data_IF_229866647830
#
_entry.id   IF_229866647830
#
_cell.length_a   1.000
_cell.length_b   1.000
_cell.length_c   1.000
_cell.angle_alpha   90.00
_cell.angle_beta   90.00
_cell.angle_gamma   90.00
#
_symmetry.space_group_name_H-M   'P 1'
#
loop_
_entity.id
_entity.type
_entity.pdbx_description
1 polymer ?
#
# COMPACT_ATOMS: atom_id res chain seq x y z
N UNK A 1 -5.04 47.26 12.25
CA UNK A 1 -4.01 47.56 12.82
C UNK A 1 -3.32 46.33 12.92
N UNK A 2 -1.97 46.80 13.14
CA UNK A 2 -0.90 46.03 12.80
C UNK A 2 -0.28 45.43 13.98
N UNK A 3 -0.06 44.40 14.49
CA UNK A 3 0.32 43.58 15.75
C UNK A 3 1.75 43.38 15.60
N UNK A 4 2.01 43.82 16.69
CA UNK A 4 3.43 44.21 16.55
C UNK A 4 4.14 43.01 17.84
N UNK A 5 2.91 42.70 19.05
CA UNK A 5 3.44 41.76 19.49
C UNK A 5 2.38 40.89 20.15
N UNK A 6 1.96 39.74 19.90
CA UNK A 6 0.74 39.02 20.87
C UNK A 6 1.35 37.86 21.74
N UNK A 7 2.10 38.05 22.69
CA UNK A 7 2.37 36.72 23.39
C UNK A 7 3.16 35.86 23.23
N UNK A 8 3.33 36.43 21.78
CA UNK A 8 4.73 35.27 21.25
C UNK A 8 3.81 34.30 20.25
N UNK A 9 2.23 34.71 20.17
CA UNK A 9 1.29 34.51 19.42
C UNK A 9 1.82 33.69 17.94
N UNK A 10 2.53 35.11 17.05
CA UNK A 10 2.89 35.20 15.82
C UNK A 10 4.11 34.06 15.54
N UNK A 11 5.08 33.82 16.70
CA UNK A 11 6.15 33.02 16.45
C UNK A 11 5.79 31.59 16.41
N UNK A 12 4.37 31.20 17.32
CA UNK A 12 3.93 29.80 17.65
C UNK A 12 3.66 29.35 16.07
N UNK A 13 2.67 30.47 15.74
CA UNK A 13 2.11 30.11 14.07
C UNK A 13 3.04 30.12 13.31
N UNK A 14 3.93 30.79 13.15
CA UNK A 14 5.05 30.77 11.90
C UNK A 14 5.68 29.09 12.36
N UNK A 15 5.84 28.84 13.22
CA UNK A 15 6.58 27.55 13.50
C UNK A 15 5.42 26.55 13.44
N UNK A 16 4.35 26.48 13.71
CA UNK A 16 3.32 25.57 13.02
C UNK A 16 3.14 25.32 11.55
N UNK A 17 2.83 26.62 10.85
CA UNK A 17 2.76 26.31 9.32
C UNK A 17 4.41 25.42 8.68
N UNK A 18 5.27 25.63 9.60
CA UNK A 18 6.70 25.10 9.16
C UNK A 18 6.42 24.05 8.64
N UNK A 19 5.96 23.52 10.44
CA UNK A 19 5.99 22.08 10.38
C UNK A 19 4.79 21.25 10.20
N UNK A 20 3.88 22.30 9.26
CA UNK A 20 2.42 21.76 8.80
C UNK A 20 3.03 21.69 7.50
N UNK A 21 4.05 22.35 6.39
CA UNK A 21 4.37 22.24 5.32
C UNK A 21 5.13 21.04 5.00
N UNK A 22 6.24 21.36 6.04
CA UNK A 22 6.84 19.59 6.39
C UNK A 22 6.06 18.53 6.67
N UNK A 23 5.51 18.41 7.31
CA UNK A 23 4.57 17.36 7.51
C UNK A 23 3.70 17.08 6.29
N UNK A 24 3.00 18.08 5.59
CA UNK A 24 2.76 17.53 4.28
C UNK A 24 3.24 17.35 3.45
N UNK A 25 4.61 16.96 3.24
CA UNK A 25 5.87 16.81 2.25
C UNK A 25 6.20 14.81 2.88
N UNK A 26 5.74 15.16 4.30
CA UNK A 26 5.87 13.47 4.69
C UNK A 26 4.79 12.75 4.49
N UNK A 27 3.72 12.80 3.82
CA UNK A 27 2.17 12.81 3.72
C UNK A 27 2.00 12.13 2.35
N UNK A 28 2.89 13.44 1.52
CA UNK A 28 3.07 13.24 0.22
C UNK A 28 4.03 12.20 0.00
N UNK A 29 5.14 12.21 0.35
CA UNK A 29 6.52 10.73 0.18
C UNK A 29 5.47 9.37 0.77
N UNK A 30 4.58 9.74 1.80
CA UNK A 30 4.27 8.09 2.08
C UNK A 30 2.67 7.96 1.31
N UNK A 31 2.44 8.17 0.72
CA UNK A 31 1.27 8.70 -0.41
C UNK A 31 2.44 7.74 -1.44
N UNK A 32 3.18 8.33 -2.23
CA UNK A 32 3.58 7.64 -3.03
C UNK A 32 4.31 6.34 -3.05
N UNK A 33 5.04 5.95 -1.49
CA UNK A 33 5.30 4.71 -1.35
C UNK A 33 4.30 3.48 -1.65
N UNK A 34 2.85 4.56 -0.83
CA UNK A 34 1.76 3.62 -1.26
C UNK A 34 1.36 2.75 -2.80
N UNK A 35 1.38 4.64 -3.31
CA UNK A 35 0.89 4.09 -5.16
C UNK A 35 2.69 3.09 -5.22
N UNK A 36 3.89 3.30 -5.22
CA UNK A 36 4.79 2.39 -5.94
C UNK A 36 4.38 0.79 -5.03
N UNK A 37 3.88 0.31 -3.80
CA UNK A 37 3.44 -0.83 -3.52
C UNK A 37 2.78 -1.49 -4.24
N UNK A 38 0.93 -0.69 -4.19
CA UNK A 38 0.39 -0.81 -5.09
C UNK A 38 0.08 -1.42 -6.65
N UNK A 39 1.41 -0.32 -7.10
CA UNK A 39 1.63 -0.50 -8.84
C UNK A 39 2.28 -2.09 -8.79
N UNK A 40 3.35 -2.37 -7.86
CA UNK A 40 3.80 -3.60 -7.70
C UNK A 40 3.39 -4.53 -7.81
N UNK A 41 2.40 -4.41 -6.71
CA UNK A 41 1.13 -5.59 -6.65
C UNK A 41 0.33 -6.09 -7.86
N UNK A 42 0.41 -5.21 -8.20
CA UNK A 42 -0.58 -4.93 -9.72
C UNK A 42 0.16 -5.66 -10.79
N UNK A 43 1.42 -5.41 -10.80
CA UNK A 43 2.80 -5.51 -11.68
C UNK A 43 2.49 -7.72 -11.23
N UNK A 44 3.19 -7.97 -10.16
CA UNK A 44 3.15 -9.06 -9.57
C UNK A 44 1.58 -9.89 -10.33
N UNK A 45 0.37 -9.23 -9.81
CA UNK A 45 -0.49 -9.76 -10.19
C UNK A 45 -0.49 -10.27 -11.68
N UNK A 46 0.13 -9.12 -12.40
CA UNK A 46 -0.58 -9.33 -14.37
C UNK A 46 0.56 -10.67 -14.28
N UNK A 47 1.74 -10.89 -13.74
CA UNK A 47 3.22 -11.95 -13.92
C UNK A 47 2.20 -13.08 -13.81
N UNK A 48 1.96 -13.20 -12.47
CA UNK A 48 1.49 -14.97 -11.83
C UNK A 48 -0.15 -14.82 -12.84
N UNK A 49 -0.66 -14.12 -13.15
CA UNK A 49 -2.15 -14.78 -14.33
C UNK A 49 -1.56 -15.33 -15.32
N UNK A 50 -0.48 -14.41 -16.14
CA UNK A 50 0.33 -14.64 -17.50
C UNK A 50 1.09 -16.12 -17.39
N UNK A 51 1.27 -16.26 -16.35
CA UNK A 51 2.10 -17.95 -15.89
C UNK A 51 1.25 -18.76 -15.89
N UNK A 52 -0.09 -18.11 -15.36
CA UNK A 52 -0.99 -19.46 -15.18
C UNK A 52 -2.11 -19.32 -16.45
N UNK A 53 -2.29 -18.72 -17.59
CA UNK A 53 -2.65 -18.81 -18.42
C UNK A 53 -1.72 -19.96 -18.89
N UNK A 54 -0.21 -19.86 -19.52
CA UNK A 54 0.51 -20.85 -20.06
C UNK A 54 0.44 -21.97 -19.34
N UNK A 55 -0.17 -21.87 -18.44
CA UNK A 55 -0.11 -23.62 -17.73
C UNK A 55 -1.85 -24.02 -17.97
N UNK A 56 -2.58 -23.04 -18.04
CA UNK A 56 -3.84 -23.57 -17.94
C UNK A 56 -4.22 -24.15 -19.75
N UNK A 57 -3.23 -23.39 -20.50
CA UNK A 57 -3.45 -23.61 -22.10
C UNK A 57 -3.12 -24.96 -22.25
N UNK A 58 -1.73 -25.23 -21.58
CA UNK A 58 -0.72 -26.57 -21.58
C UNK A 58 -1.76 -27.66 -21.20
N UNK A 59 -2.44 -27.48 -20.08
CA UNK A 59 -3.34 -28.56 -19.25
C UNK A 59 -4.74 -28.93 -20.16
N UNK A 60 -4.59 -27.72 -20.84
CA UNK A 60 -6.11 -27.95 -21.63
C UNK A 60 -5.32 -29.02 -22.72
N UNK A 61 -4.40 -28.71 -23.45
CA UNK A 61 -4.09 -29.50 -24.59
C UNK A 61 -3.87 -31.12 -23.94
N UNK A 62 -3.22 -31.05 -23.43
CA UNK A 62 -2.68 -32.70 -22.61
C UNK A 62 -4.66 -33.44 -22.31
N UNK A 63 -5.43 -32.88 -21.52
CA UNK A 63 -6.23 -33.33 -21.60
C UNK A 63 -7.20 -33.39 -22.88
N UNK A 64 -7.04 -32.47 -24.13
CA UNK A 64 -7.45 -33.09 -25.46
C UNK A 64 -6.68 -34.23 -25.88
N UNK A 65 -5.50 -34.22 -25.61
CA UNK A 65 -4.89 -35.19 -25.86
C UNK A 65 -5.42 -36.84 -25.40
N UNK A 66 -5.55 -36.62 -24.24
CA UNK A 66 -6.03 -37.43 -23.56
C UNK A 66 -7.51 -38.53 -23.74
N UNK A 67 -8.41 -37.04 -24.28
CA UNK A 67 -9.80 -37.36 -24.44
C UNK A 67 -9.28 -38.46 -26.60
N UNK A 68 -8.51 -37.59 -27.12
CA UNK A 68 -8.48 -38.32 -28.08
C UNK A 68 -7.96 -40.07 -28.27
N UNK A 69 -6.93 -40.05 -27.11
CA UNK A 69 -6.69 -41.57 -26.94
C UNK A 69 -7.47 -42.69 -26.26
N UNK A 70 -8.08 -41.89 -25.19
CA UNK A 70 -9.56 -42.67 -25.01
C UNK A 70 -10.44 -43.04 -25.86
N UNK A 71 -11.26 -42.28 -26.40
CA UNK A 71 -12.29 -41.93 -27.65
C UNK A 71 -11.50 -43.87 -28.54
N UNK A 72 -10.10 -43.42 -29.19
CA UNK A 72 -9.81 -44.36 -29.85
C UNK A 72 -9.68 -45.58 -28.79
N UNK A 73 -9.44 -45.89 -27.53
CA UNK A 73 -9.21 -46.89 -26.91
C UNK A 73 -10.97 -47.42 -26.71
N UNK A 74 -11.98 -46.47 -26.78
CA UNK A 74 -12.91 -47.39 -26.23
C UNK A 74 -14.02 -47.73 -28.12
N UNK A 75 -13.04 -47.32 -28.90
CA UNK A 75 -13.46 -47.77 -30.21
C UNK A 75 -12.74 -49.58 -30.84
N UNK A 76 -11.81 -49.73 -29.91
CA UNK A 76 -11.41 -50.54 -29.95
C UNK A 76 -11.73 -51.75 -29.22
N UNK A 77 -12.87 -51.33 -27.81
CA UNK A 77 -13.46 -52.19 -26.75
C UNK A 77 -12.37 -52.09 -25.57
N UNK A 78 -10.97 -51.15 -25.33
CA UNK A 78 -10.55 -51.62 -24.32
C UNK A 78 -10.73 -50.45 -23.00
N UNK A 79 -11.11 -49.25 -23.27
CA UNK A 79 -11.98 -48.38 -22.87
C UNK A 79 -13.52 -48.32 -22.29
N UNK A 80 -14.14 -47.62 -21.38
CA UNK A 80 -15.73 -47.55 -21.17
C UNK A 80 -15.91 -46.24 -21.48
N UNK A 81 -17.19 -46.48 -22.44
CA UNK A 81 -18.01 -45.32 -22.03
C UNK A 81 -17.56 -44.20 -21.21
N UNK A 82 -17.99 -44.73 -20.13
CA UNK A 82 -17.58 -44.17 -18.78
C UNK A 82 -16.38 -43.25 -18.23
N UNK A 83 -14.87 -43.75 -18.73
CA UNK A 83 -13.75 -43.09 -18.95
C UNK A 83 -13.88 -41.94 -19.95
N UNK A 84 -14.05 -41.95 -21.16
CA UNK A 84 -14.40 -41.47 -22.14
C UNK A 84 -15.43 -39.85 -21.13
N UNK A 85 -16.47 -40.14 -21.13
CA UNK A 85 -17.19 -39.23 -20.31
C UNK A 85 -16.82 -38.42 -19.30
N UNK A 86 -15.80 -39.00 -18.13
CA UNK A 86 -14.98 -38.56 -17.36
C UNK A 86 -14.02 -37.33 -17.72
N UNK A 87 -13.04 -37.42 -19.11
CA UNK A 87 -12.20 -36.76 -19.50
C UNK A 87 -13.20 -35.74 -20.00
N UNK A 88 -14.27 -36.13 -20.97
CA UNK A 88 -15.16 -35.11 -20.88
C UNK A 88 -15.18 -33.80 -20.62
N UNK A 89 -15.75 -34.21 -19.10
CA UNK A 89 -15.86 -33.48 -18.43
C UNK A 89 -14.90 -32.75 -17.69
N UNK A 90 -13.65 -33.33 -17.27
CA UNK A 90 -12.59 -32.34 -17.31
C UNK A 90 -11.65 -31.20 -17.86
N UNK A 91 -12.03 -31.91 -19.18
CA UNK A 91 -12.18 -31.01 -20.57
C UNK A 91 -12.73 -29.66 -20.11
N UNK A 92 -14.04 -29.68 -20.45
CA UNK A 92 -14.70 -28.97 -20.15
C UNK A 92 -14.63 -27.46 -18.71
N UNK A 93 -14.07 -28.13 -17.50
CA UNK A 93 -13.38 -27.82 -16.55
C UNK A 93 -12.88 -26.41 -17.12
N UNK A 94 -11.34 -27.47 -17.59
CA UNK A 94 -10.08 -26.31 -17.98
C UNK A 94 -10.32 -25.55 -18.82
N UNK A 95 -11.17 -25.53 -19.86
CA UNK A 95 -11.85 -24.46 -20.74
C UNK A 95 -12.44 -23.43 -20.05
N UNK A 96 -13.27 -24.06 -18.94
CA UNK A 96 -13.54 -22.81 -18.13
C UNK A 96 -12.77 -22.18 -17.56
N UNK A 97 -12.02 -23.02 -16.87
CA UNK A 97 -10.78 -22.76 -16.06
C UNK A 97 -9.85 -21.33 -16.74
N UNK A 98 -9.38 -22.01 -18.15
CA UNK A 98 -8.98 -20.76 -19.31
C UNK A 98 -9.56 -19.50 -19.09
N UNK A 99 -10.84 -19.69 -19.61
CA UNK A 99 -11.61 -18.59 -19.85
C UNK A 99 -11.30 -17.46 -18.95
N UNK A 100 -11.80 -17.91 -17.21
CA UNK A 100 -11.66 -17.45 -15.86
C UNK A 100 -10.16 -16.66 -16.02
N UNK A 101 -9.14 -17.56 -16.35
CA UNK A 101 -7.93 -16.68 -16.12
C UNK A 101 -7.39 -16.03 -17.24
N UNK A 102 -8.09 -15.75 -18.35
CA UNK A 102 -8.18 -14.78 -19.27
C UNK A 102 -8.60 -13.56 -19.06
N UNK A 103 -9.91 -13.30 -18.70
CA UNK A 103 -10.72 -12.49 -18.03
C UNK A 103 -9.90 -11.99 -16.79
N UNK A 104 -9.23 -12.67 -15.89
CA UNK A 104 -8.55 -12.02 -14.64
C UNK A 104 -7.15 -11.14 -15.26
N UNK A 105 -6.43 -12.23 -16.45
CA UNK A 105 -5.63 -11.05 -16.53
C UNK A 105 -5.98 -9.99 -17.63
N UNK A 106 -6.86 -9.93 -18.13
CA UNK A 106 -7.68 -8.61 -18.84
C UNK A 106 -8.13 -7.74 -17.62
N UNK A 107 -8.57 -7.78 -16.73
CA UNK A 107 -9.00 -7.43 -15.86
C UNK A 107 -7.74 -6.62 -14.84
N UNK A 108 -6.80 -7.31 -14.55
CA UNK A 108 -5.26 -7.28 -13.81
C UNK A 108 -4.66 -6.28 -14.96
N UNK A 109 -4.35 -6.10 -16.41
CA UNK A 109 -4.39 -5.15 -16.89
C UNK A 109 -4.46 -3.85 -17.06
N UNK A 110 -6.03 -3.95 -17.11
CA UNK A 110 -6.58 -2.61 -16.92
C UNK A 110 -5.99 -2.27 -15.63
N UNK A 111 -5.97 -3.03 -14.26
CA UNK A 111 -5.84 -2.23 -13.23
C UNK A 111 -4.04 -1.15 -12.64
N UNK A 112 -3.32 -2.25 -13.69
CA UNK A 112 -2.24 -2.23 -13.80
C UNK A 112 -2.03 -0.67 -14.48
N UNK A 113 -3.02 -0.70 -15.53
CA UNK A 113 -2.69 0.44 -16.78
C UNK A 113 -3.13 2.03 -15.88
N UNK A 114 -4.17 1.93 -15.17
CA UNK A 114 -4.80 2.66 -14.69
C UNK A 114 -4.46 2.93 -13.26
N UNK A 115 -2.97 2.61 -12.85
CA UNK A 115 -2.14 2.83 -11.75
C UNK A 115 -1.03 3.62 -12.05
N UNK A 116 -0.58 3.27 -13.52
CA UNK A 116 -0.05 3.98 -13.92
C UNK A 116 -0.06 5.29 -14.92
N UNK A 117 -1.32 5.54 -14.86
CA UNK A 117 -1.83 6.46 -15.43
C UNK A 117 -2.09 6.43 -17.50
N UNK A 118 -2.31 5.08 -17.80
CA UNK A 118 -2.29 4.77 -19.18
C UNK A 118 -3.59 4.88 -19.52
N UNK A 119 -4.35 4.55 -20.26
CA UNK A 119 -5.50 3.85 -20.78
C UNK A 119 -5.88 2.65 -20.77
N UNK A 120 -6.99 2.39 -20.11
CA UNK A 120 -7.59 0.99 -20.27
C UNK A 120 -6.97 -0.16 -20.96
N UNK A 121 -7.04 0.53 -22.36
CA UNK A 121 -7.31 -0.48 -23.77
C UNK A 121 -5.77 -0.69 -24.11
N UNK A 122 -4.65 0.35 -23.27
CA UNK A 122 -3.76 -0.14 -23.70
C UNK A 122 -2.76 -1.22 -23.85
N UNK A 123 -2.39 -2.03 -24.62
CA UNK A 123 -1.74 -3.42 -24.72
C UNK A 123 -0.56 -3.57 -24.05
N UNK A 124 -0.44 -3.62 -22.64
CA UNK A 124 1.01 -3.74 -22.29
C UNK A 124 1.35 -5.46 -22.12
N UNK A 125 2.54 -5.34 -22.36
CA UNK A 125 3.59 -6.64 -21.89
C UNK A 125 4.43 -6.44 -21.04
N UNK A 126 4.64 -7.28 -19.89
CA UNK A 126 5.71 -7.30 -18.94
C UNK A 126 7.30 -7.99 -18.77
N UNK A 127 7.87 -7.47 -18.74
CA UNK A 127 9.44 -8.11 -18.69
C UNK A 127 9.37 -9.40 -18.28
N UNK A 128 8.61 -9.49 -17.20
CA UNK A 128 8.79 -11.12 -16.41
C UNK A 128 7.71 -11.92 -16.77
N UNK A 129 6.78 -11.95 -17.55
CA UNK A 129 5.50 -12.34 -18.39
C UNK A 129 6.61 -13.79 -18.77
N UNK A 130 7.15 -13.53 -19.24
CA UNK A 130 8.25 -14.58 -19.99
C UNK A 130 8.93 -15.49 -19.29
N UNK A 131 9.24 -15.09 -18.17
CA UNK A 131 10.40 -16.02 -17.24
C UNK A 131 9.98 -16.81 -16.53
N UNK A 132 9.85 -18.31 -16.96
CA UNK A 132 9.36 -19.51 -16.33
C UNK A 132 10.25 -19.58 -14.76
N UNK A 133 11.29 -19.02 -14.38
CA UNK A 133 11.70 -19.15 -13.14
C UNK A 133 11.84 -17.76 -12.73
N UNK A 134 11.01 -17.49 -11.63
CA UNK A 134 11.36 -16.11 -10.43
C UNK A 134 12.72 -16.33 -9.40
N UNK A 135 13.51 -16.77 -9.63
CA UNK A 135 14.31 -16.98 -8.61
C UNK A 135 14.42 -15.59 -7.57
N UNK A 136 13.96 -16.40 -6.29
CA UNK A 136 14.41 -15.53 -5.04
C UNK A 136 15.41 -14.72 -4.84
N UNK A 137 15.18 -13.41 -4.40
CA UNK A 137 16.46 -12.84 -4.04
C UNK A 137 16.83 -13.10 -2.79
N UNK A 138 17.79 -13.78 -2.31
CA UNK A 138 18.07 -14.17 -1.00
C UNK A 138 18.30 -12.82 0.04
N UNK A 139 17.14 -12.83 1.13
CA UNK A 139 16.69 -11.92 1.92
C UNK A 139 18.26 -11.50 2.78
N UNK A 140 18.68 -10.39 3.01
CA UNK A 140 19.50 -10.23 3.53
C UNK A 140 18.88 -10.26 5.27
N UNK A 141 18.85 -11.98 6.14
CA UNK A 141 18.97 -11.68 7.19
C UNK A 141 19.40 -10.79 8.85
N UNK A 142 20.32 -9.79 8.18
CA UNK A 142 21.04 -8.93 9.00
C UNK A 142 19.90 -8.38 10.01
N UNK A 143 20.65 -7.85 11.02
CA UNK A 143 19.93 -7.43 12.57
C UNK A 143 19.40 -6.00 11.81
N UNK A 144 17.54 -6.14 11.77
CA UNK A 144 17.53 -4.55 11.39
C UNK A 144 17.64 -3.49 12.30
N UNK A 145 18.34 -2.53 12.05
CA UNK A 145 18.35 -1.51 13.02
C UNK A 145 17.12 -0.55 13.40
N UNK A 146 16.06 -0.95 14.23
CA UNK A 146 15.16 0.09 14.46
C UNK A 146 15.26 1.33 14.06
N UNK A 147 16.66 2.32 14.68
CA UNK A 147 16.77 3.84 14.55
C UNK A 147 16.72 3.59 13.21
N UNK A 148 17.46 3.13 12.60
CA UNK A 148 17.35 3.26 10.87
C UNK A 148 15.86 3.49 10.02
N UNK A 149 15.16 2.53 10.75
CA UNK A 149 14.00 2.44 10.43
C UNK A 149 13.09 3.78 10.85
N UNK A 150 13.33 4.01 12.02
CA UNK A 150 12.35 5.26 12.56
C UNK A 150 12.77 6.76 11.65
N UNK A 151 14.00 6.64 11.30
CA UNK A 151 14.83 8.09 10.58
C UNK A 151 14.21 8.15 9.28
N UNK A 152 13.92 6.81 8.29
CA UNK A 152 13.44 6.46 7.01
C UNK A 152 12.10 6.90 6.97
N UNK A 153 11.29 6.22 7.96
CA UNK A 153 10.37 5.80 7.31
C UNK A 153 8.95 7.48 7.29
N UNK A 154 8.51 8.02 6.25
CA UNK A 154 7.55 9.14 6.35
C UNK A 154 6.31 9.37 7.54
N UNK A 155 5.82 8.03 7.96
CA UNK A 155 4.89 8.23 8.89
C UNK A 155 4.82 8.70 10.10
N UNK A 156 6.43 7.91 10.68
CA UNK A 156 7.05 8.33 11.77
C UNK A 156 7.10 10.09 11.93
N UNK A 157 8.05 10.31 10.65
CA UNK A 157 8.05 11.96 10.65
C UNK A 157 7.17 12.70 10.77
N UNK A 158 6.08 12.62 9.90
CA UNK A 158 4.62 12.78 10.04
C UNK A 158 4.27 13.10 11.45
N UNK A 159 4.57 12.11 12.02
CA UNK A 159 3.94 12.08 13.86
C UNK A 159 4.96 12.89 14.64
N UNK A 160 5.85 13.16 14.47
CA UNK A 160 6.84 13.63 15.20
C UNK A 160 6.77 15.17 14.89
N UNK A 161 6.21 15.52 13.55
CA UNK A 161 5.42 16.91 13.05
C UNK A 161 4.54 17.50 14.13
N UNK A 162 3.19 16.21 13.42
CA UNK A 162 2.52 16.68 14.61
C UNK A 162 2.70 16.80 16.15
N UNK A 163 3.39 15.65 16.55
CA UNK A 163 3.45 16.36 18.40
C UNK A 163 4.46 17.86 18.27
N UNK A 164 5.24 18.12 17.24
CA UNK A 164 5.90 19.71 17.64
C UNK A 164 4.84 20.71 16.89
N UNK A 165 3.76 20.60 16.36
CA UNK A 165 2.47 21.16 16.16
C UNK A 165 1.50 21.64 17.02
N UNK A 166 1.16 20.40 18.24
CA UNK A 166 0.60 20.38 19.33
C UNK A 166 1.23 21.02 20.48
N UNK A 167 2.57 20.80 20.74
CA UNK A 167 3.26 21.52 21.66
C UNK A 167 3.58 23.72 21.19
N UNK A 168 3.29 23.38 20.12
CA UNK A 168 3.12 24.70 19.40
C UNK A 168 1.62 25.52 19.77
N UNK A 169 1.16 24.48 19.78
CA UNK A 169 -0.47 24.78 20.01
C UNK A 169 -0.45 25.60 21.52
N UNK A 170 -0.16 24.66 22.33
CA UNK A 170 -0.01 25.00 23.91
C UNK A 170 0.56 26.75 23.71
N UNK A 171 1.47 27.23 23.35
CA UNK A 171 2.66 28.27 23.78
C UNK A 171 1.32 29.11 22.72
N UNK A 172 0.65 28.94 21.31
CA UNK A 172 -0.97 29.74 21.24
C UNK A 172 -1.48 29.81 22.14
N UNK A 173 -2.07 28.87 22.88
CA UNK A 173 -3.15 29.15 23.74
C UNK A 173 -2.73 29.90 25.16
N UNK A 174 -1.19 29.45 25.33
CA UNK A 174 -0.13 30.84 26.51
C UNK A 174 -0.55 32.00 26.36
N UNK A 175 -0.27 32.17 25.08
CA UNK A 175 -0.41 33.71 24.12
C UNK A 175 -1.04 34.83 24.81
N UNK A 176 -2.76 33.84 24.23
CA UNK A 176 -4.13 34.69 24.30
C UNK A 176 -4.28 35.10 25.92
N UNK A 177 -3.66 35.00 27.23
CA UNK A 177 -3.25 35.08 28.69
C UNK A 177 -1.94 36.44 28.80
N UNK A 178 -1.63 36.78 27.58
CA UNK A 178 0.03 37.50 27.76
C UNK A 178 -0.46 38.77 27.18
N UNK A 179 0.13 39.93 27.66
CA UNK A 179 -0.09 41.51 26.70
C UNK A 179 0.21 40.98 25.19
N UNK A 180 -1.04 41.82 24.71
CA UNK A 180 -0.20 42.05 23.25
C UNK A 180 -0.15 43.26 22.73
N UNK A 181 0.66 43.79 21.86
CA UNK A 181 0.93 45.45 21.55
C UNK A 181 0.44 45.39 20.26
N UNK A 182 -0.59 46.33 19.45
CA UNK A 182 -0.62 46.81 17.85
C UNK A 182 -0.43 47.95 17.50
N UNK A 183 -0.04 48.33 16.31
CA UNK A 183 0.33 49.89 15.76
C UNK A 183 -1.85 49.48 15.46
N UNK A 184 -2.10 50.83 15.68
CA UNK A 184 -3.61 51.25 14.91
C UNK A 184 -2.99 52.57 14.06
N UNK A 185 -3.87 52.38 13.01
CA UNK A 185 -3.78 53.25 12.09
C UNK A 185 -5.62 53.69 11.25
N UNK A 186 -6.06 54.94 11.23
CA UNK A 186 -7.53 55.41 11.02
C UNK A 186 -7.49 56.16 10.05
N UNK A 187 -8.34 56.04 8.86
CA UNK A 187 -8.67 57.89 8.35
C UNK A 187 -10.10 57.23 8.44
N UNK A 188 -10.72 58.10 8.85
CA UNK A 188 -11.98 58.84 8.73
C UNK A 188 -12.58 59.62 8.02
N UNK A 189 -13.33 60.05 7.04
CA UNK A 189 -13.82 61.10 6.55
C UNK A 189 -15.30 61.06 6.67
N UNK A 190 -15.96 62.14 7.39
CA UNK A 190 -17.22 62.28 7.72
C UNK A 190 -17.47 64.04 7.67
N UNK A 191 -19.39 63.70 7.22
CA UNK A 191 -20.02 65.11 6.72
C UNK A 191 -21.70 65.08 7.33
N UNK A 192 -21.73 65.65 8.45
CA UNK A 192 -20.66 67.19 8.90
C UNK A 192 -20.08 66.30 10.15
N UNK A 193 -18.54 66.99 9.68
CA UNK A 193 -17.18 66.64 10.13
C UNK A 193 -17.35 67.39 12.21
N UNK A 194 -17.34 65.97 12.95
CA UNK A 194 -17.88 66.32 14.13
C UNK A 194 -16.44 66.74 14.81
N UNK A 195 -15.37 66.85 14.17
CA UNK A 195 -14.08 67.31 14.47
C UNK A 195 -13.88 69.03 14.75
N UNK A 196 -14.71 69.54 13.66
CA UNK A 196 -14.24 71.16 13.52
C UNK A 196 -16.15 71.55 13.45
N UNK A 197 -16.27 71.68 14.41
CA UNK A 197 -17.60 72.67 15.04
C UNK A 197 -18.88 71.62 14.43
N UNK A 198 -18.91 70.44 13.72
CA UNK A 198 -20.53 70.22 12.64
C UNK A 198 -20.25 71.23 11.40
N UNK A 199 -19.25 71.28 11.09
CA UNK A 199 -19.39 71.70 9.66
C UNK A 199 -19.82 70.73 8.47
N UNK A 200 -20.99 71.46 7.57
CA UNK A 200 -21.51 70.65 6.70
C UNK A 200 -20.25 70.10 5.50
N UNK A 201 -19.37 69.51 6.15
CA UNK A 201 -18.18 69.13 4.59
C UNK A 201 -17.49 68.33 5.08
N UNK A 202 -17.65 67.55 3.92
CA UNK A 202 -16.45 66.32 4.22
C UNK A 202 -14.92 66.74 4.84
N UNK A 203 -14.73 66.04 5.95
CA UNK A 203 -13.13 66.04 5.99
C UNK A 203 -12.77 65.39 6.68
N UNK A 204 -11.54 64.78 5.96
CA UNK A 204 -10.76 63.96 6.42
C UNK A 204 -9.78 64.11 7.83
N UNK A 205 -9.48 62.81 8.56
CA UNK A 205 -9.03 63.34 10.04
C UNK A 205 -8.13 61.39 9.55
N UNK A 206 -6.97 61.41 10.11
CA UNK A 206 -6.23 60.47 10.77
C UNK A 206 -5.70 59.99 11.49
N UNK A 207 -5.24 59.40 12.59
CA UNK A 207 -4.59 58.83 13.66
C UNK A 207 -3.91 57.82 13.06
N UNK A 208 -2.59 57.61 14.04
CA UNK A 208 -2.17 56.80 14.22
C UNK A 208 -1.63 56.72 16.23
N UNK A 209 -1.95 55.27 16.59
CA UNK A 209 -1.23 54.91 18.18
C UNK A 209 -0.89 53.51 17.86
N UNK A 210 -0.60 53.28 19.21
CA UNK A 210 0.13 52.15 20.28
C UNK A 210 -1.31 51.45 20.74
N UNK A 211 -2.10 50.22 20.39
CA UNK A 211 -2.79 50.01 21.98
C UNK A 211 -1.98 48.60 22.23
N UNK A 212 -2.08 48.87 23.59
CA UNK A 212 -1.48 47.52 24.31
C UNK A 212 -2.64 47.39 25.48
N UNK A 213 -2.92 45.67 25.07
CA UNK A 213 -4.07 45.21 25.95
C UNK A 213 -3.61 43.94 26.79
N UNK A 214 -4.10 44.34 28.18
CA UNK A 214 -3.64 43.24 29.04
C UNK A 214 -4.66 42.59 29.98
N UNK A 215 -4.61 41.41 29.65
CA UNK A 215 -5.41 40.26 30.32
C UNK A 215 -5.44 40.30 31.67
N UNK A 216 -6.34 40.93 32.53
CA UNK A 216 -6.18 40.93 33.83
C UNK A 216 -6.78 39.78 34.79
N UNK A 217 -7.94 39.36 34.33
CA UNK A 217 -8.41 38.62 35.16
C UNK A 217 -9.30 37.61 34.41
N UNK A 218 -9.26 36.77 34.41
CA UNK A 218 -10.19 35.21 33.56
C UNK A 218 -10.76 34.06 34.69
N UNK A 219 -11.17 34.27 35.67
CA UNK A 219 -11.85 33.45 36.77
C UNK A 219 -10.68 31.50 36.74
N UNK A 220 -9.61 31.92 36.21
CA UNK A 220 -8.60 30.75 35.85
C UNK A 220 -8.86 30.24 34.80
N UNK A 221 -9.59 30.98 33.85
CA UNK A 221 -10.15 29.97 32.48
C UNK A 221 -8.70 29.87 32.01
N UNK A 222 -7.40 30.11 31.96
CA UNK A 222 -6.29 30.43 31.00
C UNK A 222 -5.46 29.15 32.08
N UNK A 223 -5.59 28.84 33.21
CA UNK A 223 -5.06 27.50 33.84
C UNK A 223 -5.52 26.67 33.03
N UNK A 224 -7.07 26.36 32.97
CA UNK A 224 -7.56 24.68 32.79
C UNK A 224 -7.07 25.13 30.87
N UNK A 225 -7.49 25.73 30.14
CA UNK A 225 -6.89 25.97 28.50
C UNK A 225 -5.66 25.33 28.13
N UNK A 226 -4.71 25.83 28.92
CA UNK A 226 -3.45 25.30 28.70
C UNK A 226 -3.16 24.06 29.41
N UNK A 227 -4.00 23.63 30.97
CA UNK A 227 -4.05 22.11 30.98
C UNK A 227 -4.49 21.03 29.68
N UNK A 228 -5.54 21.69 29.34
CA UNK A 228 -6.23 20.93 27.83
C UNK A 228 -5.12 20.72 27.24
N UNK A 229 -4.70 21.81 26.45
CA UNK A 229 -3.44 21.94 25.36
C UNK A 229 -2.38 21.05 25.50
N UNK A 230 -1.83 21.03 26.44
CA UNK A 230 -0.85 20.25 27.09
C UNK A 230 -1.23 18.84 27.23
N UNK A 231 -2.44 18.87 27.41
CA UNK A 231 -3.17 16.70 27.58
C UNK A 231 -3.00 16.68 26.08
N UNK A 232 -3.30 17.27 25.00
CA UNK A 232 -3.97 16.84 24.11
C UNK A 232 -2.02 16.95 23.47
N UNK A 233 -0.84 17.75 23.22
CA UNK A 233 0.31 17.56 23.14
C UNK A 233 0.75 16.23 23.75
N UNK A 234 0.19 16.01 24.82
CA UNK A 234 0.57 14.74 25.62
C UNK A 234 0.13 13.44 24.37
N UNK A 235 -1.62 13.64 24.35
CA UNK A 235 -1.99 12.53 23.46
C UNK A 235 -0.83 12.50 22.00
N UNK A 236 -0.47 13.39 21.53
CA UNK A 236 -0.02 13.25 20.08
C UNK A 236 1.15 12.79 20.09
N UNK A 237 1.89 12.81 21.62
CA UNK A 237 3.09 12.30 21.44
C UNK A 237 2.69 10.35 22.34
N UNK A 238 1.86 10.40 22.68
CA UNK A 238 1.56 8.89 23.13
C UNK A 238 1.30 8.23 21.43
N UNK A 239 0.67 8.99 20.48
CA UNK A 239 0.14 8.02 19.39
C UNK A 239 1.69 8.28 18.55
N UNK A 240 2.40 8.80 18.59
CA UNK A 240 3.76 8.78 17.92
C UNK A 240 4.50 7.66 18.64
N UNK A 241 4.90 7.57 20.09
CA UNK A 241 5.00 5.71 21.16
C UNK A 241 4.33 4.80 19.84
N UNK A 242 3.10 4.52 20.28
CA UNK A 242 2.25 3.48 19.64
C UNK A 242 2.00 3.49 17.97
N UNK A 243 2.88 4.49 17.58
CA UNK A 243 3.17 4.25 16.15
C UNK A 243 4.40 3.51 15.85
N UNK A 244 5.34 4.00 16.58
CA UNK A 244 6.86 3.29 16.52
C UNK A 244 6.92 1.60 16.88
N UNK A 245 6.20 1.52 17.92
CA UNK A 245 5.73 -0.26 18.69
C UNK A 245 4.53 -1.14 17.62
N UNK A 246 3.94 -0.17 17.18
CA UNK A 246 3.21 -0.98 15.90
C UNK A 246 4.25 -1.01 14.35
N UNK A 247 4.91 -0.32 13.99
CA UNK A 247 6.37 -0.37 13.42
C UNK A 247 6.96 -1.59 13.69
N UNK A 248 7.74 -1.19 14.56
CA UNK A 248 8.40 -2.87 14.94
C UNK A 248 7.21 -4.29 15.15
N UNK A 249 7.04 -4.08 15.59
CA UNK A 249 5.74 -5.38 15.35
C UNK A 249 5.47 -5.57 13.88
N UNK A 250 5.04 -4.59 12.51
CA UNK A 250 5.12 -4.92 11.66
C UNK A 250 6.19 -5.29 10.75
N UNK A 251 7.73 -5.00 10.87
CA UNK A 251 8.84 -5.26 10.26
C UNK A 251 8.87 -6.66 11.25
N UNK A 252 8.82 -6.94 12.38
CA UNK A 252 9.00 -8.22 12.80
C UNK A 252 8.25 -8.97 11.67
N UNK A 253 6.74 -8.84 11.38
CA UNK A 253 6.09 -9.90 10.65
C UNK A 253 6.38 -9.57 9.26
N UNK A 254 6.83 -8.92 8.60
CA UNK A 254 7.77 -9.01 7.54
C UNK A 254 8.71 -9.38 7.19
N UNK A 255 9.40 -10.04 8.12
CA UNK A 255 10.32 -10.39 8.33
C UNK A 255 10.13 -12.30 8.33
N UNK A 256 9.15 -12.41 8.96
CA UNK A 256 8.39 -13.90 8.84
C UNK A 256 8.16 -14.28 8.00
N UNK A 257 7.48 -13.35 7.09
CA UNK A 257 6.98 -13.56 6.02
C UNK A 257 7.46 -13.97 4.89
N UNK A 258 8.69 -12.77 4.51
CA UNK A 258 9.85 -13.51 4.01
C UNK A 258 10.43 -14.94 4.06
N UNK A 259 10.74 -15.08 5.34
CA UNK A 259 11.25 -16.51 5.68
C UNK A 259 10.19 -17.37 5.11
N UNK A 260 8.99 -17.46 5.42
CA UNK A 260 7.83 -18.08 4.85
C UNK A 260 7.96 -18.51 3.80
N UNK A 261 7.60 -17.32 3.47
CA UNK A 261 7.69 -17.31 1.88
C UNK A 261 8.70 -18.21 0.60
N UNK A 262 9.93 -17.89 1.38
CA UNK A 262 11.06 -18.70 1.16
C UNK A 262 10.76 -20.22 1.35
N UNK A 263 10.44 -20.14 2.55
CA UNK A 263 9.99 -21.85 2.99
C UNK A 263 9.10 -22.96 1.61
N UNK A 264 8.09 -22.08 2.07
CA UNK A 264 6.91 -22.21 0.92
C UNK A 264 7.05 -22.73 -0.56
N UNK A 265 8.29 -21.61 -0.82
CA UNK A 265 8.78 -21.94 -2.39
C UNK A 265 9.56 -22.99 -2.26
N UNK A 266 10.30 -23.80 -1.60
CA UNK A 266 11.00 -24.86 -1.15
C UNK A 266 10.36 -26.38 -1.41
N UNK A 267 9.18 -25.77 -0.58
CA UNK A 267 8.08 -27.13 -0.55
C UNK A 267 7.69 -27.60 -1.86
N UNK A 268 7.01 -26.17 -2.34
CA UNK A 268 6.36 -26.08 -3.74
C UNK A 268 7.05 -26.88 -4.69
N UNK A 269 8.89 -26.47 -4.98
CA UNK A 269 9.33 -26.99 -5.57
C UNK A 269 9.79 -28.58 -5.50
N UNK A 270 9.84 -29.25 -4.04
CA UNK A 270 9.47 -30.44 -4.12
C UNK A 270 8.34 -31.13 -4.29
N UNK A 271 7.40 -30.23 -4.46
CA UNK A 271 5.96 -30.95 -4.49
C UNK A 271 6.08 -31.12 -6.30
N UNK A 272 5.71 -30.18 -6.79
CA UNK A 272 6.06 -30.46 -7.81
C UNK A 272 6.61 -31.64 -8.77
N UNK A 273 8.15 -31.32 -8.37
CA UNK A 273 9.16 -32.41 -8.40
C UNK A 273 8.20 -34.11 -8.22
N UNK A 274 7.64 -34.29 -7.16
CA UNK A 274 7.04 -35.65 -7.50
C UNK A 274 5.84 -36.07 -7.90
N UNK A 275 5.05 -34.45 -8.01
CA UNK A 275 3.80 -34.67 -8.74
C UNK A 275 4.15 -34.77 -10.52
N UNK A 276 5.03 -34.51 -10.66
CA UNK A 276 5.90 -35.19 -12.36
C UNK A 276 6.11 -36.02 -11.98
N UNK A 277 6.91 -36.78 -11.11
CA UNK A 277 7.39 -38.49 -11.54
C UNK A 277 5.64 -38.51 -10.93
N UNK A 278 4.94 -38.54 -10.37
CA UNK A 278 3.64 -39.27 -9.92
C UNK A 278 3.15 -39.56 -11.42
N UNK A 279 2.76 -37.84 -12.20
CA UNK A 279 1.95 -37.93 -13.62
C UNK A 279 2.84 -38.69 -14.33
N UNK A 280 3.93 -38.95 -14.87
CA UNK A 280 4.66 -40.07 -15.79
C UNK A 280 4.50 -41.40 -15.81
N UNK A 281 4.88 -42.10 -14.24
CA UNK A 281 4.07 -43.56 -13.68
C UNK A 281 2.67 -43.72 -13.77
N UNK A 282 2.35 -42.63 -14.27
CA UNK A 282 0.34 -42.73 -13.94
C UNK A 282 0.29 -42.84 -16.01
N UNK A 283 0.25 -41.84 -16.65
CA UNK A 283 0.57 -42.05 -17.80
C UNK A 283 0.97 -42.87 -18.82
N UNK A 284 2.39 -43.78 -18.16
CA UNK A 284 2.84 -45.16 -18.32
C UNK A 284 2.35 -46.25 -18.09
N UNK A 285 1.68 -46.10 -16.96
CA UNK A 285 0.83 -47.30 -16.52
C UNK A 285 -0.24 -47.40 -17.17
N UNK A 286 -0.95 -46.44 -18.07
CA UNK A 286 -2.41 -46.36 -18.49
C UNK A 286 -2.16 -47.05 -20.09
N UNK A 287 -0.71 -46.12 -20.63
CA UNK A 287 -0.66 -46.67 -21.92
C UNK A 287 -0.48 -48.56 -22.09
N UNK A 288 0.36 -48.92 -20.66
CA UNK A 288 0.38 -50.48 -20.98
C UNK A 288 -0.62 -51.10 -20.27
N UNK A 289 -2.15 -50.40 -20.31
CA UNK A 289 -3.36 -51.07 -20.16
C UNK A 289 -3.12 -51.71 -18.00
N UNK A 290 -1.90 -50.73 -17.14
CA UNK A 290 -2.15 -51.56 -15.83
C UNK A 290 -3.36 -50.92 -14.53
N UNK A 291 -3.18 -49.41 -15.43
CA UNK A 291 -3.91 -48.74 -14.37
C UNK A 291 -5.02 -47.88 -15.18
N UNK A 292 -6.25 -47.38 -14.39
CA UNK A 292 -7.27 -46.72 -15.19
C UNK A 292 -7.10 -45.03 -15.93
N UNK A 293 -7.72 -44.77 -16.37
CA UNK A 293 -8.05 -43.52 -16.69
C UNK A 293 -8.24 -42.42 -15.67
N UNK A 294 -8.75 -42.82 -15.08
CA UNK A 294 -9.58 -41.98 -13.65
C UNK A 294 -7.98 -41.53 -12.27
N UNK A 295 -6.85 -42.98 -12.31
CA UNK A 295 -5.86 -41.84 -11.88
C UNK A 295 -4.76 -41.37 -12.46
N UNK A 296 -4.85 -41.58 -14.18
CA UNK A 296 -4.33 -39.89 -14.56
C UNK A 296 -4.96 -38.95 -14.71
N UNK A 297 -6.13 -38.89 -14.59
CA UNK A 297 -6.36 -37.38 -14.22
C UNK A 297 -6.52 -36.87 -12.65
N UNK A 298 -6.24 -37.88 -12.15
CA UNK A 298 -5.66 -37.34 -10.90
C UNK A 298 -4.66 -36.86 -10.59
N UNK A 299 -3.26 -37.56 -11.38
CA UNK A 299 -2.18 -37.19 -11.54
C UNK A 299 -2.06 -36.09 -12.35
N UNK A 300 -2.68 -35.68 -13.10
CA UNK A 300 -2.89 -34.80 -14.20
C UNK A 300 -3.72 -33.38 -12.84
N UNK A 301 -4.46 -33.44 -12.07
CA UNK A 301 -4.72 -32.23 -11.46
C UNK A 301 -4.34 -32.16 -10.25
N UNK A 302 -3.19 -33.59 -9.72
CA UNK A 302 -2.63 -32.85 -8.52
C UNK A 302 -1.13 -32.04 -9.01
N UNK A 303 -0.67 -32.17 -10.46
CA UNK A 303 0.51 -31.97 -10.88
C UNK A 303 0.22 -30.51 -11.40
N UNK A 304 -1.19 -29.91 -11.59
CA UNK A 304 -1.46 -29.18 -12.30
C UNK A 304 -1.98 -27.95 -10.79
N UNK A 305 -2.17 -28.42 -9.49
CA UNK A 305 -2.08 -27.82 -8.33
C UNK A 305 -0.78 -27.37 -8.18
N UNK A 306 0.45 -28.40 -8.57
CA UNK A 306 1.89 -28.60 -7.88
C UNK A 306 2.22 -27.11 -8.61
N UNK A 307 2.24 -26.95 -10.10
CA UNK A 307 2.73 -25.74 -10.95
C UNK A 307 1.86 -24.62 -10.38
N UNK A 308 0.37 -24.64 -10.43
CA UNK A 308 -0.14 -23.20 -10.02
C UNK A 308 0.59 -23.09 -8.38
N UNK A 309 1.19 -23.69 -7.35
CA UNK A 309 1.25 -23.46 -5.86
C UNK A 309 2.69 -23.21 -6.55
N UNK A 310 3.36 -23.50 -7.20
CA UNK A 310 4.82 -22.87 -7.35
C UNK A 310 4.47 -21.81 -7.71
N UNK A 311 3.96 -21.38 -8.79
CA UNK A 311 3.48 -19.41 -9.63
C UNK A 311 3.65 -18.72 -8.43
N UNK A 312 2.80 -18.95 -7.72
CA UNK A 312 1.93 -18.21 -6.29
C UNK A 312 3.12 -18.31 -5.50
N UNK A 313 3.96 -19.52 -4.98
CA UNK A 313 5.02 -19.06 -3.76
C UNK A 313 6.19 -18.20 -4.52
N UNK A 314 6.50 -18.70 -5.73
CA UNK A 314 7.83 -17.62 -6.23
C UNK A 314 6.72 -16.06 -6.00
N UNK A 315 5.70 -15.96 -6.68
CA UNK A 315 4.89 -14.54 -6.59
C UNK A 315 4.87 -14.30 -5.31
N UNK A 316 4.49 -14.42 -3.90
CA UNK A 316 4.84 -14.80 -2.49
C UNK A 316 5.86 -14.01 -2.37
N UNK A 317 7.26 -14.76 -2.60
CA UNK A 317 8.37 -14.28 -2.38
C UNK A 317 8.73 -12.68 -3.00
N UNK A 318 8.29 -12.41 -4.16
CA UNK A 318 8.64 -10.94 -4.34
C UNK A 318 7.30 -9.85 -3.99
N UNK A 319 6.44 -10.05 -3.81
CA UNK A 319 5.42 -9.46 -3.21
C UNK A 319 5.84 -9.22 -1.53
N UNK A 320 6.80 -10.37 -0.90
CA UNK A 320 6.84 -10.29 0.58
C UNK A 320 8.26 -9.43 0.97
N UNK A 321 9.54 -9.37 -0.09
CA UNK A 321 10.33 -8.82 -0.34
C UNK A 321 9.73 -7.14 -0.49
N UNK A 322 9.11 -6.70 -1.38
CA UNK A 322 8.33 -5.65 -1.22
C UNK A 322 7.33 -4.84 0.17
N UNK A 323 6.87 -5.68 0.27
CA UNK A 323 6.37 -5.23 1.81
C UNK A 323 7.63 -5.22 2.51
N UNK A 324 8.82 -5.67 3.20
CA UNK A 324 9.75 -5.68 3.89
C UNK A 324 10.60 -4.48 3.37
N UNK A 325 10.59 -4.13 2.16
CA UNK A 325 11.60 -2.78 1.75
C UNK A 325 10.47 -1.35 2.06
N UNK A 326 8.86 -1.81 2.09
CA UNK A 326 8.63 -0.72 2.74
C UNK A 326 8.44 -0.54 3.99
N UNK A 327 8.16 -1.72 5.11
CA UNK A 327 8.22 -1.74 6.38
C UNK A 327 9.43 -1.13 6.88
N UNK A 328 10.79 -1.58 6.43
CA UNK A 328 11.77 -0.72 6.66
C UNK A 328 12.07 0.21 5.96
N UNK A 329 11.34 1.02 5.51
CA UNK A 329 11.28 2.56 4.85
C UNK A 329 12.72 2.43 3.66
N UNK A 330 13.15 1.11 2.57
CA UNK A 330 14.23 1.27 2.41
C UNK A 330 13.33 1.23 0.86
N UNK A 331 11.90 1.27 0.65
CA UNK A 331 11.04 1.58 -0.72
C UNK A 331 11.47 2.91 -0.84
N UNK A 332 12.60 3.31 -1.29
CA UNK A 332 13.05 5.01 -2.06
C UNK A 332 12.58 5.33 -3.39
N UNK A 333 11.96 5.73 -3.91
CA UNK A 333 11.53 6.40 -5.34
C UNK A 333 12.74 7.17 -5.69
N UNK A 334 13.18 5.99 -6.58
CA UNK A 334 14.42 6.40 -7.41
C UNK A 334 14.32 7.86 -8.44
N UNK A 335 14.71 9.41 -7.99
CA UNK A 335 14.15 9.85 -9.24
C UNK A 335 14.82 9.81 -10.40
#
# INVERSE_FOLDING_TARGET
PQPLYMGGKIRAYNKITRYAEELARQQHNSGMQEVILSTDQAYWQVVSLANKKKLAEGYLELLQKLESDIDKMIAEGVATKADGLSVKVKVNEAEMTLTKVNDGLSLSRMLLCQLCGLDLSTPVTLADEQEDDLLPTPADNGSIDMNSVYATRPEVRSLELAAQIYKQKVNVTRSEFLPSVALIGNYMATNPSVFNSFENKFKGMWNVGVMVSIPVWHWGEGIYKVKAAKSEARISRYQLDDAKEKIELQVSQSVFKVNEAAKKLIMAEKNLEKADENLRYATLGFEEGVIPASNVLEAHTAWLSAQSEKIDAQIDVKLTEIYLKKATGSLNIEN
#
